data_IF_241830862553
#
_entry.id   IF_241830862553
#
_cell.length_a   1.000
_cell.length_b   1.000
_cell.length_c   1.000
_cell.angle_alpha   90.00
_cell.angle_beta   90.00
_cell.angle_gamma   90.00
#
_symmetry.space_group_name_H-M   'P 1'
#
loop_
_entity.id
_entity.type
_entity.pdbx_description
1 polymer ?
#
# COMPACT_ATOMS: atom_id res chain seq x y z
N UNK A 1 40.44 -2.83 33.92
CA UNK A 1 39.05 -2.82 34.77
C UNK A 1 38.11 -2.39 33.74
N UNK A 2 37.46 -2.58 33.02
CA UNK A 2 36.12 -2.35 32.36
C UNK A 2 34.94 -1.76 33.50
N UNK A 3 35.10 -0.49 33.83
CA UNK A 3 33.65 -0.13 34.51
C UNK A 3 32.67 -0.18 33.84
N UNK A 4 31.60 -1.05 34.05
CA UNK A 4 30.21 -1.29 33.38
C UNK A 4 29.35 -0.47 34.28
N UNK A 5 29.48 0.60 34.04
CA UNK A 5 28.16 1.53 34.53
C UNK A 5 26.80 1.27 33.95
N UNK A 6 26.04 0.11 33.88
CA UNK A 6 25.00 -0.07 34.00
C UNK A 6 24.31 1.11 34.60
N UNK A 7 24.75 2.69 34.57
CA UNK A 7 23.41 3.55 34.40
C UNK A 7 21.99 3.49 33.31
N UNK A 8 21.03 2.55 34.20
CA UNK A 8 19.98 1.97 33.81
C UNK A 8 19.65 3.36 34.19
N UNK A 9 19.60 4.14 32.86
CA UNK A 9 18.83 5.89 32.87
C UNK A 9 17.57 5.09 32.88
N UNK A 10 16.45 5.13 33.68
CA UNK A 10 15.32 4.64 33.78
C UNK A 10 14.82 5.34 32.28
N UNK A 11 14.24 5.21 31.77
CA UNK A 11 13.57 5.48 30.40
C UNK A 11 12.46 6.25 30.98
N UNK A 12 12.33 7.63 29.82
CA UNK A 12 11.55 8.63 30.65
C UNK A 12 10.12 8.25 30.00
N UNK A 13 10.28 7.13 29.34
CA UNK A 13 8.62 6.65 28.82
C UNK A 13 8.24 5.67 29.63
N UNK A 14 9.57 4.93 30.52
CA UNK A 14 8.99 4.21 31.56
C UNK A 14 8.73 4.78 32.79
N UNK A 15 9.13 5.44 32.98
CA UNK A 15 8.61 7.14 34.01
C UNK A 15 7.16 7.51 33.99
N UNK A 16 6.59 7.52 32.60
CA UNK A 16 5.53 8.15 32.23
C UNK A 16 4.36 6.65 32.15
N UNK A 17 4.74 5.35 32.09
CA UNK A 17 4.28 4.56 32.07
C UNK A 17 3.52 3.81 33.23
N UNK A 18 4.75 4.39 34.26
CA UNK A 18 4.57 3.51 35.72
C UNK A 18 3.92 4.94 36.58
N UNK A 19 3.10 6.42 35.94
CA UNK A 19 2.19 7.38 36.15
C UNK A 19 0.73 7.19 36.26
N UNK A 20 -0.20 7.51 36.74
CA UNK A 20 -1.42 7.10 37.37
C UNK A 20 -2.40 7.75 35.51
N UNK A 21 -1.77 8.47 35.36
CA UNK A 21 -2.44 8.97 34.34
C UNK A 21 -1.88 9.21 32.76
N UNK A 22 -1.66 7.99 32.54
CA UNK A 22 -1.22 7.54 31.37
C UNK A 22 -2.46 7.58 30.16
N UNK A 23 -1.65 8.09 28.67
CA UNK A 23 -2.22 7.97 27.94
C UNK A 23 -1.60 7.56 26.92
N UNK A 24 -2.26 7.02 25.62
CA UNK A 24 -1.31 7.23 24.09
C UNK A 24 -1.11 8.70 23.94
N UNK A 25 -1.84 9.72 23.81
CA UNK A 25 -0.94 10.77 23.32
C UNK A 25 0.26 11.17 24.16
N UNK A 26 -0.25 11.04 25.80
CA UNK A 26 1.22 11.56 26.38
C UNK A 26 2.34 10.52 25.31
N UNK A 27 2.01 9.59 25.41
CA UNK A 27 3.16 8.71 24.79
C UNK A 27 3.53 9.21 23.46
N UNK A 28 2.90 9.57 23.02
CA UNK A 28 3.16 10.27 21.29
C UNK A 28 3.85 11.81 21.41
N UNK A 29 3.58 12.20 22.54
CA UNK A 29 3.93 13.59 22.83
C UNK A 29 5.46 13.58 23.08
N UNK A 30 5.95 12.19 23.48
CA UNK A 30 7.55 11.20 23.41
C UNK A 30 8.53 12.09 22.44
N UNK A 31 9.61 12.30 22.09
CA UNK A 31 10.45 12.47 21.46
C UNK A 31 10.96 11.13 21.16
N UNK A 32 11.57 10.35 22.13
CA UNK A 32 11.98 8.51 22.23
C UNK A 32 10.86 8.08 22.02
N UNK A 33 9.94 7.93 21.48
CA UNK A 33 8.84 6.91 21.47
C UNK A 33 8.90 5.87 20.52
N UNK A 34 9.53 6.50 19.19
CA UNK A 34 9.58 5.59 18.12
C UNK A 34 11.18 4.53 18.66
N UNK A 35 12.17 5.36 19.52
CA UNK A 35 13.48 4.78 19.43
C UNK A 35 13.23 3.86 20.12
N UNK A 36 12.41 4.29 21.23
CA UNK A 36 12.08 2.83 22.54
C UNK A 36 11.15 1.75 22.08
N UNK A 37 10.38 2.30 21.07
CA UNK A 37 9.72 0.79 20.11
C UNK A 37 10.66 0.17 19.62
N UNK A 38 11.46 0.93 18.47
CA UNK A 38 12.59 -0.22 17.68
C UNK A 38 13.56 -0.67 18.71
N UNK A 39 13.62 -0.14 19.79
CA UNK A 39 14.73 -0.71 21.17
C UNK A 39 13.92 -1.97 21.69
N UNK A 40 12.67 -2.12 21.24
CA UNK A 40 11.82 -3.35 22.27
C UNK A 40 11.49 -3.12 23.32
N UNK A 41 11.23 -1.97 23.70
CA UNK A 41 10.78 -1.44 25.04
C UNK A 41 9.48 -2.27 25.66
N UNK A 42 9.85 -3.53 26.52
CA UNK A 42 8.85 -4.11 26.92
C UNK A 42 7.53 -3.31 27.23
N UNK A 43 7.25 -2.49 28.44
CA UNK A 43 6.58 -1.71 29.25
C UNK A 43 5.96 -1.06 28.07
N UNK A 44 6.46 -0.44 26.85
CA UNK A 44 5.96 0.63 25.87
C UNK A 44 5.25 -0.42 24.88
N UNK A 45 5.86 -1.79 24.31
CA UNK A 45 5.18 -2.17 23.56
C UNK A 45 4.16 -2.91 24.37
N UNK A 46 3.94 -3.49 25.09
CA UNK A 46 2.78 -4.29 26.21
C UNK A 46 1.50 -3.01 26.51
N UNK A 47 1.80 -1.56 26.85
CA UNK A 47 0.86 -0.67 26.22
C UNK A 47 0.31 -0.55 24.87
N UNK A 48 1.56 -0.39 23.85
CA UNK A 48 0.90 -0.28 22.70
C UNK A 48 0.01 -1.10 21.88
N UNK A 49 0.39 -2.52 22.17
CA UNK A 49 -0.36 -3.34 22.14
C UNK A 49 -1.73 -4.51 22.21
N UNK A 50 -2.54 -2.81 23.24
CA UNK A 50 -3.68 -2.56 23.79
C UNK A 50 -4.52 -2.81 22.90
N UNK A 51 -5.87 -3.23 22.94
CA UNK A 51 -6.81 -3.03 21.70
C UNK A 51 -7.50 -1.74 21.34
N UNK A 52 -7.62 -0.96 22.54
CA UNK A 52 -7.80 0.47 22.74
C UNK A 52 -7.08 1.49 22.35
N UNK A 53 -5.17 1.24 22.10
CA UNK A 53 -4.38 2.05 21.64
C UNK A 53 -4.17 1.35 19.88
N UNK A 54 -4.30 0.40 19.85
CA UNK A 54 -3.96 -0.42 18.62
C UNK A 54 -5.03 0.28 17.80
N UNK A 55 -6.36 0.36 17.65
CA UNK A 55 -7.86 1.44 17.55
C UNK A 55 -7.59 2.49 17.76
N UNK A 56 -6.45 3.65 18.27
CA UNK A 56 -6.62 5.13 17.80
C UNK A 56 -5.78 4.84 17.36
N UNK A 57 -4.30 4.11 17.13
CA UNK A 57 -3.10 4.33 16.21
C UNK A 57 -4.02 4.27 14.52
N UNK A 58 -4.90 3.66 14.72
CA UNK A 58 -5.55 3.08 12.97
C UNK A 58 -5.94 4.40 12.85
N UNK A 59 -7.26 5.36 14.08
CA UNK A 59 -7.65 6.04 13.97
C UNK A 59 -7.20 7.61 13.21
N UNK A 60 -5.55 7.59 13.94
CA UNK A 60 -4.84 8.91 13.78
C UNK A 60 -4.41 8.69 12.77
N UNK A 61 -4.68 7.61 11.86
CA UNK A 61 -3.77 7.42 10.65
C UNK A 61 -5.34 7.61 9.66
N UNK A 62 -6.56 7.32 10.17
CA UNK A 62 -7.83 7.38 9.21
C UNK A 62 -8.76 8.32 9.09
N UNK A 63 -8.32 8.81 9.79
CA UNK A 63 -9.25 10.22 10.33
C UNK A 63 -8.85 11.35 10.31
N UNK A 64 -9.38 12.69 10.11
CA UNK A 64 -8.93 13.94 9.76
C UNK A 64 -8.46 14.61 11.11
N UNK A 65 -7.34 14.83 11.58
CA UNK A 65 -7.38 15.41 13.00
C UNK A 65 -8.15 16.50 13.23
N UNK A 66 -9.30 16.99 13.96
CA UNK A 66 -10.04 17.59 14.25
C UNK A 66 -9.32 18.91 14.43
N UNK A 67 -9.55 20.77 13.90
CA UNK A 67 -9.36 21.79 14.00
C UNK A 67 -8.97 22.44 14.94
N UNK A 68 -9.38 22.05 16.56
CA UNK A 68 -9.01 22.49 17.68
C UNK A 68 -7.73 21.95 17.88
N UNK A 69 -7.05 20.85 17.68
CA UNK A 69 -5.78 20.69 17.65
C UNK A 69 -4.80 21.46 17.22
N UNK A 70 -3.96 21.65 17.76
CA UNK A 70 -2.39 22.67 17.46
C UNK A 70 -1.80 21.81 15.84
N UNK A 71 -1.47 22.90 14.88
CA UNK A 71 -1.39 22.17 13.52
C UNK A 71 -0.47 21.05 13.85
N UNK A 72 0.71 21.73 14.27
CA UNK A 72 1.80 20.54 14.72
C UNK A 72 1.62 19.50 14.94
N UNK A 73 0.68 19.00 15.63
CA UNK A 73 -0.01 17.83 16.60
C UNK A 73 -0.68 17.18 15.04
N UNK A 74 -1.81 17.75 14.77
CA UNK A 74 -2.14 17.64 13.21
C UNK A 74 -1.45 16.71 12.66
N UNK A 75 -0.04 17.40 12.24
CA UNK A 75 0.67 16.21 11.27
C UNK A 75 1.69 15.43 12.33
N UNK A 76 2.24 15.91 13.72
CA UNK A 76 2.98 14.52 14.35
C UNK A 76 1.97 13.27 14.43
N UNK A 77 0.90 13.46 15.33
CA UNK A 77 0.19 12.54 15.70
C UNK A 77 0.03 11.36 14.31
N UNK A 78 -0.03 11.31 13.89
CA UNK A 78 -0.84 10.13 12.49
C UNK A 78 0.57 10.03 11.78
N UNK A 79 1.50 11.03 11.90
CA UNK A 79 2.58 10.40 11.63
C UNK A 79 3.47 9.09 12.30
N UNK A 80 3.75 9.41 13.62
CA UNK A 80 4.03 8.83 14.79
C UNK A 80 3.44 7.23 15.15
N UNK A 81 1.80 7.58 14.32
CA UNK A 81 1.41 6.73 14.58
C UNK A 81 1.35 5.31 13.80
N UNK A 82 1.55 5.91 12.55
CA UNK A 82 1.91 5.45 10.93
C UNK A 82 3.21 4.89 11.53
N UNK A 83 4.33 5.21 11.94
CA UNK A 83 5.98 5.02 12.22
C UNK A 83 5.52 3.90 13.47
N UNK A 84 4.75 4.17 14.33
CA UNK A 84 4.37 2.78 15.58
C UNK A 84 3.80 1.65 14.78
N UNK A 85 2.90 1.77 14.06
CA UNK A 85 2.09 0.57 13.25
C UNK A 85 2.89 -0.41 12.12
N UNK A 86 3.64 0.69 11.68
CA UNK A 86 4.51 0.04 10.19
C UNK A 86 6.39 -0.37 10.96
N UNK A 87 6.01 -0.22 12.18
CA UNK A 87 7.43 -0.56 12.75
C UNK A 87 7.60 -2.26 12.66
N UNK A 88 9.43 -2.52 12.67
CA UNK A 88 9.70 -4.54 12.51
C UNK A 88 9.45 -4.44 13.88
N UNK A 89 8.28 -4.34 14.80
CA UNK A 89 8.10 -4.75 16.19
C UNK A 89 6.67 -5.79 16.06
N UNK A 90 6.88 -7.15 15.73
CA UNK A 90 5.97 -8.40 15.60
C UNK A 90 4.90 -8.00 16.50
N UNK A 91 5.00 -7.79 18.02
CA UNK A 91 3.92 -7.73 18.48
C UNK A 91 2.89 -6.83 18.12
N UNK A 92 3.35 -5.37 17.53
CA UNK A 92 2.30 -4.31 17.20
C UNK A 92 1.80 -5.13 16.07
N UNK A 93 2.51 -5.92 15.05
CA UNK A 93 2.10 -6.08 14.06
C UNK A 93 1.09 -7.11 13.90
N UNK A 94 1.29 -7.88 14.78
CA UNK A 94 -0.24 -9.01 15.27
C UNK A 94 -1.22 -8.50 15.87
N UNK A 95 -0.72 -7.70 17.35
CA UNK A 95 -2.12 -6.55 17.29
C UNK A 95 -3.16 -5.78 16.61
N UNK A 96 -2.34 -5.34 15.58
CA UNK A 96 -3.04 -4.89 13.99
C UNK A 96 -3.61 -5.78 13.53
N UNK A 97 -3.12 -6.42 13.37
CA UNK A 97 -4.15 -7.55 12.31
C UNK A 97 -4.56 -8.69 13.65
N UNK A 98 -4.72 -8.82 14.72
CA UNK A 98 -5.40 -9.86 15.68
C UNK A 98 -7.26 -9.69 15.51
N UNK A 99 -8.04 -8.48 15.32
CA UNK A 99 -8.92 -8.59 14.71
C UNK A 99 -9.41 -7.63 13.98
N UNK A 100 -10.32 -8.44 13.24
CA UNK A 100 -11.02 -7.50 11.60
C UNK A 100 -11.61 -6.03 11.76
N UNK A 101 -11.83 -5.88 12.72
CA UNK A 101 -12.47 -4.57 12.97
C UNK A 101 -11.28 -3.30 12.54
N UNK A 102 -9.69 -3.53 12.94
CA UNK A 102 -8.62 -2.82 12.69
C UNK A 102 -8.68 -2.91 11.03
N UNK A 103 -8.34 -3.85 10.73
CA UNK A 103 -8.36 -3.65 9.35
C UNK A 103 -9.71 -3.22 8.59
N UNK A 104 -11.34 -3.23 8.61
CA UNK A 104 -12.37 -2.61 8.55
C UNK A 104 -12.03 -1.31 8.17
N UNK A 105 -11.84 -0.58 9.49
CA UNK A 105 -11.50 0.83 9.62
C UNK A 105 -10.49 1.21 8.61
N UNK A 106 -9.40 0.39 8.20
CA UNK A 106 -8.46 0.99 7.28
C UNK A 106 -9.14 0.88 6.06
N UNK A 107 -9.94 -0.26 5.34
CA UNK A 107 -10.67 -0.64 4.34
C UNK A 107 -11.45 0.42 4.26
N UNK A 108 -12.73 1.11 5.63
CA UNK A 108 -13.70 2.29 5.31
C UNK A 108 -13.57 3.41 5.04
N UNK A 109 -11.87 3.75 5.16
CA UNK A 109 -10.95 5.10 4.49
C UNK A 109 -10.90 4.93 3.09
N UNK A 110 -10.75 3.78 2.89
CA UNK A 110 -10.41 3.85 1.06
C UNK A 110 -11.99 3.67 0.60
N UNK A 111 -13.20 3.11 1.11
CA UNK A 111 -14.38 3.13 0.59
C UNK A 111 -15.48 4.32 1.33
N UNK A 112 -14.24 5.45 1.04
CA UNK A 112 -15.03 6.87 1.28
C UNK A 112 -15.39 7.79 0.28
N UNK A 113 -16.53 8.07 0.52
CA UNK A 113 -17.02 9.25 -0.66
C UNK A 113 -16.24 10.15 -1.18
N UNK A 114 -15.57 10.40 -0.33
CA UNK A 114 -15.07 12.39 -0.83
C UNK A 114 -13.16 11.50 -0.56
N UNK A 115 -13.08 12.65 -1.77
CA UNK A 115 -11.50 12.52 -2.30
C UNK A 115 -10.39 12.08 -0.96
N UNK A 116 -10.01 11.66 -0.95
CA UNK A 116 -8.91 11.18 0.23
C UNK A 116 -8.05 12.18 -0.04
N UNK A 117 -7.42 12.69 2.10
CA UNK A 117 -6.50 13.12 1.80
C UNK A 117 -5.35 12.67 2.11
N UNK A 118 -4.11 13.48 1.21
CA UNK A 118 -3.04 12.55 0.11
C UNK A 118 -1.97 12.76 1.43
N UNK A 119 -1.90 13.03 2.52
CA UNK A 119 -1.37 12.46 3.50
C UNK A 119 -1.74 11.13 4.32
N UNK A 120 -2.85 11.63 4.55
CA UNK A 120 -3.68 10.25 5.43
C UNK A 120 -3.27 8.84 4.62
N UNK A 121 -3.95 9.11 3.23
CA UNK A 121 -4.05 7.94 1.77
C UNK A 121 -2.39 7.47 1.82
N UNK A 122 -1.20 8.32 2.44
CA UNK A 122 0.58 8.14 1.99
C UNK A 122 0.36 6.90 3.61
N UNK A 123 -0.30 7.46 4.38
CA UNK A 123 -0.24 6.39 6.07
C UNK A 123 -0.93 5.30 5.76
N UNK A 124 -1.79 5.65 5.90
CA UNK A 124 -3.10 4.16 4.72
C UNK A 124 -2.40 2.69 4.33
N UNK A 125 -1.75 3.69 2.85
CA UNK A 125 -0.98 2.74 2.32
C UNK A 125 0.12 2.17 2.69
N UNK A 126 0.84 2.61 3.72
CA UNK A 126 2.03 1.83 4.39
C UNK A 126 1.37 1.29 5.37
N UNK A 127 0.70 1.38 6.17
CA UNK A 127 0.29 -0.02 6.93
C UNK A 127 -0.51 -1.09 6.24
N UNK A 128 -1.14 -0.65 5.54
CA UNK A 128 -1.60 -1.92 3.98
C UNK A 128 -0.91 -2.42 3.49
N UNK A 129 -0.09 -1.78 2.91
CA UNK A 129 1.62 -2.56 2.49
C UNK A 129 2.18 -3.30 3.47
N UNK A 130 1.64 -3.14 5.00
CA UNK A 130 2.79 -3.84 5.70
C UNK A 130 2.15 -4.93 6.08
N UNK A 131 0.79 -5.07 5.78
CA UNK A 131 -0.10 -6.01 5.95
C UNK A 131 -0.24 -7.01 5.04
N UNK A 132 -0.22 -6.48 4.07
CA UNK A 132 0.08 -7.03 2.73
C UNK A 132 1.58 -8.15 2.73
N UNK A 133 2.63 -7.31 2.79
CA UNK A 133 3.64 -7.98 3.56
C UNK A 133 3.67 -9.13 4.05
N UNK A 134 3.34 -8.61 5.40
CA UNK A 134 3.68 -10.06 6.85
C UNK A 134 2.61 -10.22 7.33
N UNK A 135 1.24 -10.12 6.70
CA UNK A 135 0.13 -10.95 7.41
C UNK A 135 -0.69 -11.17 5.63
N UNK A 136 0.26 -11.50 4.43
CA UNK A 136 -0.61 -11.39 2.67
C UNK A 136 -1.75 -12.42 3.22
N UNK A 137 -2.23 -14.04 3.56
CA UNK A 137 -3.28 -14.56 3.47
C UNK A 137 -4.53 -14.12 3.84
N UNK A 138 -4.42 -13.84 5.51
CA UNK A 138 -5.45 -12.57 6.12
C UNK A 138 -6.01 -11.37 5.33
N UNK A 139 -4.96 -11.08 5.32
CA UNK A 139 -5.10 -9.24 3.43
C UNK A 139 -6.20 -10.19 2.57
N UNK A 140 -5.62 -11.03 1.60
CA UNK A 140 -5.86 -11.74 0.82
C UNK A 140 -7.33 -12.27 1.19
N UNK A 141 -7.48 -12.48 2.29
CA UNK A 141 -8.77 -13.47 2.74
C UNK A 141 -9.82 -12.15 2.99
N UNK A 142 -9.22 -11.13 3.66
CA UNK A 142 -10.40 -9.65 4.13
C UNK A 142 -10.59 -9.13 2.48
N UNK A 143 -9.81 -9.12 1.83
CA UNK A 143 -10.12 -8.16 0.33
C UNK A 143 -11.12 -9.24 -0.43
N UNK A 144 -11.39 -10.32 -0.16
CA UNK A 144 -11.95 -11.31 -1.15
C UNK A 144 -13.18 -11.28 -0.56
N UNK A 145 -13.67 -10.91 0.53
CA UNK A 145 -14.73 -10.77 1.48
C UNK A 145 -15.27 -9.74 0.71
N UNK A 146 -14.88 -8.48 0.53
CA UNK A 146 -15.18 -7.20 -0.09
C UNK A 146 -16.50 -7.04 -1.45
N UNK A 147 -17.33 -6.82 -1.87
CA UNK A 147 -18.00 -6.37 -2.63
C UNK A 147 -17.61 -6.45 -3.82
N UNK A 148 -17.04 -4.88 -4.12
CA UNK A 148 -15.67 -4.31 -5.31
C UNK A 148 -14.66 -3.69 -4.65
N UNK A 149 -13.79 -4.14 -4.51
CA UNK A 149 -12.28 -3.77 -3.43
C UNK A 149 -11.73 -3.40 -4.86
N UNK A 150 -11.54 -3.47 -5.87
CA UNK A 150 -11.07 -3.33 -6.83
C UNK A 150 -11.96 -2.10 -7.59
N UNK A 151 -12.83 -2.08 -8.09
CA UNK A 151 -13.79 -0.49 -7.66
C UNK A 151 -13.38 0.66 -6.76
N UNK A 152 -13.25 -0.18 -5.45
CA UNK A 152 -12.78 0.77 -4.35
C UNK A 152 -12.16 1.77 -4.53
N UNK A 153 -10.53 0.39 -4.79
CA UNK A 153 -9.41 0.60 -5.06
C UNK A 153 -9.26 2.34 -5.76
N UNK A 154 -9.59 1.85 -7.38
CA UNK A 154 -9.54 2.34 -8.59
C UNK A 154 -10.17 3.58 -8.36
N UNK A 155 -11.22 4.14 -7.47
CA UNK A 155 -12.04 5.64 -7.25
C UNK A 155 -10.81 6.21 -7.01
N UNK A 156 -9.60 6.10 -6.13
CA UNK A 156 -8.71 6.60 -5.60
C UNK A 156 -7.20 6.84 -6.83
N UNK A 157 -7.69 5.66 -7.65
CA UNK A 157 -6.01 5.77 -8.12
C UNK A 157 -5.68 6.80 -8.94
N UNK A 158 -6.59 8.14 -8.56
CA UNK A 158 -5.71 9.46 -9.11
C UNK A 158 -4.40 9.65 -7.53
N UNK A 159 -4.53 9.63 -6.01
CA UNK A 159 -3.78 9.55 -5.76
C UNK A 159 -2.64 8.88 -5.38
N UNK A 160 -1.53 9.04 -5.58
CA UNK A 160 -0.27 7.87 -6.05
C UNK A 160 -0.26 7.30 -5.07
N UNK A 161 -0.69 7.55 -3.38
CA UNK A 161 -0.12 6.16 -2.43
C UNK A 161 -1.07 5.25 -2.96
N UNK A 162 -2.49 5.08 -3.63
CA UNK A 162 -2.90 4.05 -3.87
C UNK A 162 -2.62 3.32 -5.36
N UNK A 163 -2.14 3.88 -6.07
CA UNK A 163 -1.24 3.48 -6.95
C UNK A 163 -0.24 2.63 -6.43
N UNK A 164 0.38 3.01 -5.57
CA UNK A 164 1.59 2.24 -4.68
C UNK A 164 1.46 1.10 -3.87
N UNK A 165 0.10 1.11 -3.20
CA UNK A 165 -0.77 0.16 -3.09
C UNK A 165 -1.46 -0.72 -3.69
N UNK A 166 -1.46 -0.29 -5.00
CA UNK A 166 -2.11 -1.54 -5.96
C UNK A 166 -0.66 -2.50 -6.86
N UNK A 167 0.45 -1.46 -6.96
CA UNK A 167 1.72 -2.54 -7.16
C UNK A 167 2.54 -3.04 -5.94
N UNK A 168 2.34 -3.11 -4.53
CA UNK A 168 2.43 -3.59 -3.25
C UNK A 168 1.28 -4.87 -3.13
N UNK A 169 0.51 -4.77 -3.50
CA UNK A 169 -0.31 -6.17 -3.77
C UNK A 169 0.17 -7.40 -4.64
N UNK A 170 1.09 -6.58 -6.06
CA UNK A 170 1.34 -7.55 -7.38
C UNK A 170 2.74 -7.94 -6.75
N UNK A 171 3.69 -7.32 -5.83
CA UNK A 171 5.08 -7.24 -5.57
C UNK A 171 5.58 -8.14 -4.20
N UNK A 172 4.95 -7.09 -3.02
CA UNK A 172 5.19 -7.00 -1.63
C UNK A 172 4.72 -8.46 -1.34
N UNK A 173 4.23 -9.56 -1.72
CA UNK A 173 3.44 -10.77 -1.41
C UNK A 173 4.63 -11.87 -1.19
N UNK A 174 5.56 -12.37 -0.05
CA UNK A 174 6.84 -13.17 -0.43
C UNK A 174 6.25 -14.79 -0.29
N UNK A 175 4.59 -15.21 -0.46
CA UNK A 175 4.66 -16.46 -0.95
C UNK A 175 4.04 -16.17 -2.02
N UNK A 176 5.22 -17.62 -2.73
CA UNK A 176 4.37 -17.51 -3.96
C UNK A 176 3.18 -18.37 -4.64
N UNK A 177 2.48 -18.74 -3.67
CA UNK A 177 1.08 -19.66 -3.71
C UNK A 177 0.19 -18.23 -3.55
N UNK A 178 0.32 -17.41 -2.32
CA UNK A 178 -0.49 -16.12 -1.78
C UNK A 178 -0.74 -15.23 -2.74
N UNK A 179 0.72 -15.01 -3.45
CA UNK A 179 0.73 -14.11 -4.78
C UNK A 179 0.49 -14.51 -5.99
N UNK A 180 0.47 -15.79 -6.42
CA UNK A 180 -0.63 -16.53 -7.58
C UNK A 180 -1.77 -16.27 -7.39
N UNK A 181 -2.18 -16.69 -5.83
CA UNK A 181 -4.12 -16.78 -5.74
C UNK A 181 -4.46 -15.02 -5.70
N UNK A 182 -3.96 -14.08 -5.32
CA UNK A 182 -3.80 -12.58 -5.22
C UNK A 182 -4.09 -12.29 -7.02
N UNK A 183 -2.73 -12.43 -7.94
CA UNK A 183 -3.12 -11.66 -9.40
C UNK A 183 -4.24 -12.84 -9.97
N UNK A 184 -4.51 -13.82 -9.76
CA UNK A 184 -5.65 -14.78 -9.97
C UNK A 184 -6.78 -14.04 -10.05
N UNK A 185 -6.98 -13.59 -8.18
CA UNK A 185 -8.48 -13.09 -8.31
C UNK A 185 -8.45 -11.69 -8.88
N UNK A 186 -7.59 -10.36 -8.59
CA UNK A 186 -7.25 -9.24 -9.41
C UNK A 186 -7.44 -9.34 -11.10
N UNK A 187 -7.05 -10.45 -11.25
CA UNK A 187 -7.45 -10.84 -12.78
C UNK A 187 -9.22 -10.97 -13.09
N UNK A 188 -9.77 -11.52 -12.01
CA UNK A 188 -10.84 -12.26 -12.25
C UNK A 188 -12.00 -11.11 -12.15
N UNK A 189 -11.21 -10.16 -10.84
CA UNK A 189 -11.86 -8.83 -10.89
C UNK A 189 -11.40 -7.40 -11.90
N UNK A 190 -11.51 -8.13 -13.10
CA UNK A 190 -10.52 -7.39 -14.43
C UNK A 190 -10.31 -5.90 -13.97
N UNK A 191 -9.55 -6.36 -13.18
CA UNK A 191 -8.47 -5.26 -13.08
C UNK A 191 -7.35 -4.48 -14.04
N UNK A 192 -7.19 -5.41 -15.07
CA UNK A 192 -6.43 -4.42 -16.41
C UNK A 192 -7.82 -3.48 -17.16
N UNK A 193 -9.16 -4.53 -17.45
CA UNK A 193 -9.84 -3.09 -18.05
C UNK A 193 -10.27 -2.42 -16.96
N UNK A 194 -10.54 -2.39 -16.25
CA UNK A 194 -10.57 -1.51 -15.30
C UNK A 194 -10.11 0.11 -15.61
N UNK A 195 -8.69 -0.62 -15.68
CA UNK A 195 -7.43 0.61 -15.89
C UNK A 195 -7.53 0.99 -17.09
N UNK A 196 -7.74 -0.01 -17.73
CA UNK A 196 -8.14 0.91 -19.29
C UNK A 196 -9.51 1.62 -19.32
N UNK A 197 -9.94 1.22 -19.11
CA UNK A 197 -11.37 2.14 -18.73
C UNK A 197 -11.16 3.21 -18.03
N UNK A 198 -10.30 3.61 -17.00
CA UNK A 198 -9.79 4.86 -16.73
C UNK A 198 -9.02 5.59 -17.50
N UNK A 199 -8.36 4.99 -18.56
CA UNK A 199 -7.71 5.81 -19.64
C UNK A 199 -8.95 6.77 -20.88
N UNK A 200 -9.88 7.55 -20.29
CA UNK A 200 -10.99 8.01 -20.86
C UNK A 200 -10.90 9.64 -20.51
N UNK A 201 -10.87 10.62 -21.99
CA UNK A 201 -10.95 11.95 -21.54
C UNK A 201 -12.22 12.57 -20.37
N UNK A 202 -13.01 11.58 -19.36
CA UNK A 202 -13.95 11.74 -18.63
C UNK A 202 -12.99 11.76 -17.12
N UNK A 203 -12.02 11.33 -17.12
CA UNK A 203 -11.58 11.50 -15.81
C UNK A 203 -9.93 12.16 -15.95
N UNK A 204 -9.45 12.25 -14.65
CA UNK A 204 -8.66 13.30 -14.76
C UNK A 204 -7.09 12.87 -15.23
N UNK A 205 -6.18 14.15 -15.25
CA UNK A 205 -4.54 13.56 -15.23
C UNK A 205 -4.53 12.59 -14.90
N UNK A 206 -4.50 12.85 -13.13
CA UNK A 206 -3.69 11.78 -12.28
C UNK A 206 -3.92 10.67 -12.61
N UNK A 207 -5.53 10.73 -12.56
CA UNK A 207 -6.12 9.28 -12.80
C UNK A 207 -5.63 8.63 -14.32
N UNK A 208 -5.35 9.04 -15.47
CA UNK A 208 -4.93 8.73 -16.33
C UNK A 208 -3.27 8.76 -16.05
N UNK A 209 -2.33 9.34 -15.68
CA UNK A 209 -0.64 9.06 -15.10
C UNK A 209 -0.94 7.35 -14.21
N UNK A 210 -1.36 7.51 -13.10
CA UNK A 210 -1.35 6.50 -12.02
C UNK A 210 -2.13 4.99 -12.99
N UNK A 211 -3.10 5.04 -13.92
CA UNK A 211 -3.40 3.70 -14.53
C UNK A 211 -2.71 3.47 -15.55
N UNK A 212 -2.27 4.26 -16.76
CA UNK A 212 -1.09 3.81 -17.50
C UNK A 212 0.30 3.56 -16.87
N UNK A 213 0.88 3.95 -16.14
CA UNK A 213 1.96 3.49 -15.27
C UNK A 213 1.67 2.16 -14.41
N UNK A 214 0.63 1.94 -13.59
CA UNK A 214 -0.21 0.37 -13.21
C UNK A 214 -0.17 -0.45 -14.19
N UNK A 215 -0.92 -0.36 -15.96
CA UNK A 215 -0.51 -1.29 -16.80
C UNK A 215 1.26 -1.38 -17.39
N UNK A 216 1.77 -0.44 -17.07
CA UNK A 216 3.22 -0.69 -17.28
C UNK A 216 3.85 -1.05 -16.64
N UNK A 217 3.86 -1.28 -15.36
CA UNK A 217 4.00 -2.07 -14.57
C UNK A 217 3.63 -3.97 -14.41
N UNK A 218 2.72 -3.88 -14.30
CA UNK A 218 1.82 -5.52 -14.81
C UNK A 218 2.64 -5.57 -16.02
N UNK A 219 2.74 -5.05 -17.17
CA UNK A 219 3.52 -5.76 -18.31
C UNK A 219 4.45 -6.43 -18.03
N UNK A 220 5.46 -5.34 -16.91
CA UNK A 220 6.58 -5.37 -17.23
C UNK A 220 6.86 -6.57 -15.75
N UNK A 221 6.52 -6.73 -14.90
CA UNK A 221 6.32 -7.91 -13.68
C UNK A 221 5.91 -8.93 -14.48
N UNK A 222 4.76 -8.75 -15.45
CA UNK A 222 4.17 -10.41 -16.03
C UNK A 222 5.83 -11.00 -17.07
N UNK A 223 6.20 -10.33 -17.71
CA UNK A 223 7.64 -10.83 -18.35
C UNK A 223 8.34 -10.67 -17.24
N UNK A 224 8.60 -10.56 -16.50
CA UNK A 224 9.88 -11.09 -15.54
C UNK A 224 9.50 -12.49 -14.85
N UNK A 225 8.11 -12.22 -14.75
CA UNK A 225 7.88 -13.55 -13.79
C UNK A 225 7.80 -15.14 -15.23
N UNK A 226 7.76 -14.72 -16.01
CA UNK A 226 7.85 -15.73 -17.50
C UNK A 226 9.10 -15.85 -17.95
N UNK A 227 10.01 -14.94 -17.57
CA UNK A 227 11.61 -15.02 -17.80
C UNK A 227 12.14 -15.77 -16.46
N UNK A 228 11.35 -15.93 -15.78
CA UNK A 228 12.32 -16.34 -14.12
C UNK A 228 10.94 -17.70 -13.93
N UNK A 229 10.43 -18.60 -15.00
CA UNK A 229 9.67 -19.55 -15.40
C UNK A 229 8.47 -19.59 -14.16
N UNK A 230 7.84 -18.60 -13.94
CA UNK A 230 6.64 -18.35 -12.52
C UNK A 230 4.98 -18.51 -13.60
N UNK A 231 4.87 -18.77 -13.57
CA UNK A 231 3.49 -19.47 -13.60
C UNK A 231 2.15 -18.69 -13.51
N UNK A 232 2.81 -17.24 -13.36
CA UNK A 232 2.23 -16.17 -12.61
C UNK A 232 1.62 -15.22 -13.61
N UNK A 233 1.49 -14.90 -15.23
CA UNK A 233 1.59 -14.13 -15.68
C UNK A 233 0.18 -13.42 -16.23
N UNK A 234 -0.61 -13.73 -15.25
CA UNK A 234 -2.47 -13.53 -16.30
C UNK A 234 -2.61 -11.90 -16.22
N UNK A 235 -2.27 -11.25 -15.48
CA UNK A 235 -2.68 -9.94 -15.87
C UNK A 235 -1.64 -9.51 -16.82
N UNK A 236 -0.57 -10.25 -17.67
CA UNK A 236 -0.16 -9.43 -18.65
C UNK A 236 -0.75 -10.17 -19.96
N UNK A 237 -0.87 -11.73 -19.86
CA UNK A 237 -2.11 -12.28 -20.59
C UNK A 237 -3.19 -11.10 -21.08
N UNK A 238 -3.91 -10.83 -19.87
CA UNK A 238 -4.87 -9.96 -20.02
C UNK A 238 -4.48 -8.82 -20.37
N UNK A 239 -3.78 -7.93 -20.32
CA UNK A 239 -3.37 -6.64 -21.11
C UNK A 239 -3.00 -6.96 -22.75
N UNK A 240 -2.83 -7.92 -22.93
CA UNK A 240 -2.44 -8.51 -24.30
C UNK A 240 -3.44 -8.86 -24.93
N UNK A 241 -4.38 -9.03 -24.75
CA UNK A 241 -5.38 -9.36 -24.96
C UNK A 241 -6.37 -8.66 -26.29
N UNK A 242 -6.47 -9.08 -27.39
CA UNK A 242 -7.00 -8.40 -28.56
C UNK A 242 -8.16 -7.04 -28.11
N UNK A 243 -9.09 -7.93 -27.30
CA UNK A 243 -10.42 -6.62 -27.25
C UNK A 243 -9.65 -5.27 -25.99
N UNK A 244 -8.76 -6.02 -25.37
CA UNK A 244 -8.28 -4.76 -23.78
C UNK A 244 -7.57 -3.93 -24.89
N UNK A 245 -6.16 -4.17 -26.08
CA UNK A 245 -5.56 -3.65 -27.08
C UNK A 245 -6.58 -2.71 -27.83
N UNK A 246 -7.73 -3.08 -28.26
CA UNK A 246 -9.06 -2.25 -28.86
C UNK A 246 -9.11 -1.70 -27.98
N UNK A 247 -9.81 -1.12 -27.04
CA UNK A 247 -10.31 -0.52 -25.79
C UNK A 247 -9.42 0.26 -25.76
N UNK A 248 -8.04 0.45 -25.74
CA UNK A 248 -7.40 1.09 -25.62
C UNK A 248 -7.38 2.17 -26.53
N UNK A 249 -7.27 1.63 -27.64
CA UNK A 249 -6.91 2.12 -28.70
C UNK A 249 -7.85 3.63 -28.69
N UNK A 250 -9.24 2.42 -28.79
CA UNK A 250 -10.15 2.94 -28.93
C UNK A 250 -10.85 4.40 -28.13
N UNK A 251 -10.02 4.15 -26.75
CA UNK A 251 -10.15 5.11 -25.79
C UNK A 251 -9.21 6.58 -26.31
N UNK A 252 -7.89 5.88 -26.94
CA UNK A 252 -6.97 7.20 -27.30
C UNK A 252 -7.24 8.15 -28.67
N UNK A 253 -8.36 7.49 -29.46
CA UNK A 253 -8.16 7.10 -30.91
C UNK A 253 -10.17 8.35 -30.65
N UNK A 254 -10.80 8.72 -30.13
CA UNK A 254 -11.99 8.92 -29.73
C UNK A 254 -12.45 10.04 -30.27
N UNK A 255 -13.26 10.87 -31.05
CA UNK A 255 -13.47 12.06 -31.77
C UNK A 255 -13.44 13.31 -30.42
N UNK A 256 -13.13 12.89 -29.35
CA UNK A 256 -12.91 14.14 -28.50
C UNK A 256 -11.24 13.75 -27.86
N UNK A 257 -10.26 14.63 -28.87
CA UNK A 257 -9.08 14.93 -28.45
C UNK A 257 -9.00 15.33 -26.44
N UNK A 258 -8.18 14.03 -26.16
CA UNK A 258 -7.32 14.57 -24.84
C UNK A 258 -6.23 14.27 -24.62
N UNK A 259 -4.93 15.04 -24.27
CA UNK A 259 -3.90 14.82 -24.55
C UNK A 259 -2.95 13.82 -23.41
N UNK A 260 -3.66 13.94 -22.32
CA UNK A 260 -3.06 13.29 -21.27
C UNK A 260 -3.64 11.82 -21.52
N UNK A 261 -4.82 11.19 -22.11
CA UNK A 261 -5.00 9.94 -22.26
C UNK A 261 -4.48 9.19 -23.44
N UNK A 262 -3.73 10.45 -24.67
CA UNK A 262 -3.16 10.00 -25.75
C UNK A 262 -1.31 9.55 -25.29
N UNK A 263 -0.87 10.67 -24.46
CA UNK A 263 0.51 10.40 -23.91
C UNK A 263 0.30 9.20 -23.10
N UNK A 264 -0.74 9.03 -22.37
CA UNK A 264 -0.24 7.67 -21.51
C UNK A 264 -0.88 6.68 -22.02
N UNK A 265 -1.65 6.47 -22.83
CA UNK A 265 -1.94 5.11 -24.06
C UNK A 265 -0.71 4.95 -24.85
N UNK A 266 -0.46 5.73 -25.18
CA UNK A 266 1.15 5.54 -25.72
C UNK A 266 2.03 4.96 -24.77
N UNK A 267 2.19 5.72 -23.54
CA UNK A 267 3.53 4.76 -22.79
C UNK A 267 2.81 3.56 -22.47
N UNK A 268 1.66 3.18 -22.13
CA UNK A 268 1.39 1.39 -22.29
C UNK A 268 1.61 0.67 -23.66
N UNK A 269 1.11 1.34 -24.35
CA UNK A 269 1.30 0.71 -26.23
C UNK A 269 3.09 0.95 -26.47
N UNK A 270 3.35 1.81 -26.11
CA UNK A 270 4.81 1.59 -25.99
C UNK A 270 5.60 0.21 -25.35
N UNK A 271 5.52 0.55 -23.84
CA UNK A 271 5.66 -0.88 -23.11
C UNK A 271 5.59 -1.91 -23.60
N UNK A 272 4.53 -2.15 -24.15
CA UNK A 272 3.53 -3.18 -25.00
C UNK A 272 4.98 -3.88 -26.24
N UNK A 273 5.34 -2.90 -26.25
CA UNK A 273 6.26 -2.93 -27.89
C UNK A 273 7.66 -2.97 -27.89
N UNK A 274 7.91 -3.02 -26.40
CA UNK A 274 9.45 -2.76 -25.56
C UNK A 274 9.68 -4.52 -25.63
N UNK A 275 10.73 -5.13 -26.66
CA UNK A 275 11.12 -6.15 -27.33
C UNK A 275 12.47 -6.00 -26.12
N UNK A 276 12.47 -6.83 -24.85
CA UNK A 276 14.03 -7.00 -24.72
C UNK A 276 14.53 -8.14 -25.94
N UNK A 277 15.27 -7.60 -26.20
CA UNK A 277 16.07 -8.79 -27.23
C UNK A 277 17.44 -9.38 -25.61
N UNK A 278 16.67 -10.75 -25.29
CA UNK A 278 17.56 -11.52 -24.82
C UNK A 278 19.02 -11.49 -25.43
N UNK A 279 19.76 -11.10 -24.56
CA UNK A 279 21.26 -10.77 -25.09
C UNK A 279 21.91 -12.62 -25.91
N UNK A 280 21.77 -12.53 -26.98
CA UNK A 280 22.44 -13.72 -27.36
C UNK A 280 23.65 -14.17 -26.44
N UNK A 281 23.97 -15.19 -25.82
CA UNK A 281 25.21 -15.66 -25.40
C UNK A 281 25.66 -16.23 -26.67
N UNK A 282 26.66 -15.22 -27.03
CA UNK A 282 27.83 -15.53 -28.04
C UNK A 282 28.55 -16.78 -27.69
N UNK A 283 28.32 -17.95 -27.50
CA UNK A 283 29.06 -19.19 -27.46
C UNK A 283 30.78 -18.50 -28.08
N UNK A 284 31.27 -18.09 -27.42
CA UNK A 284 32.49 -18.16 -27.74
C UNK A 284 33.15 -19.76 -27.99
N UNK A 285 33.19 -20.44 -28.58
CA UNK A 285 33.56 -21.24 -29.32
C UNK A 285 35.16 -21.11 -29.29
N UNK A 286 35.45 -22.09 -28.70
CA UNK A 286 37.25 -21.90 -28.28
C UNK A 286 37.37 -23.32 -28.95
#
# INVERSE_FOLDING_TARGET
MFWKFNLMSTSQIDTILDGPDVTLYTLLDQEDILQECKAQNRKLISFLVKEENIKELVRLITEEPPEDIEEKKRFKYPNTACELLTSDVPAINEALAETEENIQKLYDFLDSETTLNPLLASFFSKVMGLLIARKSEMTLEFLKNRDDFVGVLLKHIGTSAIMDLLLRLLTCIDSLDVKKAMIEWLNKKNLVQRLIACLTPEYDEDIHSNAAQSLTDIIRLGREQIVNQQDNAELLTAVEQEENIQQLLDNMLTSQRCESVIVNGLSVIQTLLEFKKQGQVLTQIS
#
